data_IF_594469605983
#
_entry.id   IF_594469605983
#
_cell.length_a   1.000
_cell.length_b   1.000
_cell.length_c   1.000
_cell.angle_alpha   90.00
_cell.angle_beta   90.00
_cell.angle_gamma   90.00
#
_symmetry.space_group_name_H-M   'P 1'
#
loop_
_entity.id
_entity.type
_entity.pdbx_description
1 polymer ?
#
# COMPACT_ATOMS: atom_id res chain seq x y z
N UNK A 1 -0.67 22.09 -9.17
CA UNK A 1 0.31 22.46 -7.53
C UNK A 1 1.91 21.57 -8.23
N UNK A 2 2.64 21.74 -7.98
CA UNK A 2 3.64 20.67 -8.45
C UNK A 2 3.89 19.85 -7.57
N UNK A 3 4.60 18.94 -7.19
CA UNK A 3 4.62 17.51 -6.43
C UNK A 3 5.51 18.61 -5.31
N UNK A 4 5.12 17.53 -3.71
CA UNK A 4 5.63 17.99 -2.25
C UNK A 4 6.58 16.99 -2.58
N UNK A 5 7.65 17.87 -2.16
CA UNK A 5 9.38 17.56 -1.80
C UNK A 5 9.75 16.96 -0.90
N UNK A 6 8.62 17.67 0.51
CA UNK A 6 9.17 16.96 1.79
C UNK A 6 8.91 15.54 2.25
N UNK A 7 7.59 15.04 1.36
CA UNK A 7 6.97 13.15 1.46
C UNK A 7 8.28 12.69 0.67
N UNK A 8 8.54 11.95 1.62
CA UNK A 8 9.86 10.64 1.23
C UNK A 8 9.50 9.11 1.25
N UNK A 9 8.10 8.61 1.79
CA UNK A 9 7.56 7.20 2.19
C UNK A 9 6.09 7.63 2.37
N UNK A 10 5.37 6.66 1.58
CA UNK A 10 3.85 6.60 1.81
C UNK A 10 3.52 5.17 2.38
N UNK A 11 2.47 5.35 3.14
CA UNK A 11 1.97 3.93 3.50
C UNK A 11 0.52 3.50 2.69
N UNK A 12 0.40 2.97 1.71
CA UNK A 12 -0.82 2.49 0.93
C UNK A 12 -1.26 0.81 1.86
N UNK A 13 -2.66 1.40 2.44
CA UNK A 13 -3.80 0.76 2.53
C UNK A 13 -4.42 -0.15 1.79
N UNK A 14 -4.08 -1.36 1.77
CA UNK A 14 -5.62 -2.23 1.04
C UNK A 14 -6.83 -2.11 1.22
N UNK A 15 -7.52 -2.91 0.34
CA UNK A 15 -9.18 -3.23 1.07
C UNK A 15 -9.53 -4.43 1.11
N UNK A 16 -8.11 -5.17 2.02
CA UNK A 16 -8.81 -6.73 2.64
C UNK A 16 -9.18 -7.91 1.26
N UNK A 17 -9.56 -9.16 2.25
CA UNK A 17 -10.42 -9.56 1.41
C UNK A 17 -11.65 -9.09 0.42
N UNK A 18 -11.81 -9.72 -1.00
CA UNK A 18 -12.97 -9.40 -1.67
C UNK A 18 -14.20 -9.71 -0.87
N UNK A 19 -15.29 -8.52 -0.83
CA UNK A 19 -16.73 -9.26 -1.06
C UNK A 19 -17.48 -7.93 -1.56
N UNK A 20 -18.74 -8.27 -1.14
CA UNK A 20 -19.84 -7.91 -1.95
C UNK A 20 -19.80 -6.20 -1.90
N UNK A 21 -19.81 -5.76 -2.83
CA UNK A 21 -19.57 -3.72 -2.81
C UNK A 21 -17.74 -3.30 -2.47
N UNK A 22 -17.16 -4.57 -2.48
CA UNK A 22 -15.56 -4.06 -2.33
C UNK A 22 -14.80 -4.89 -3.13
N UNK A 23 -14.62 -5.38 -4.02
CA UNK A 23 -13.83 -6.11 -5.02
C UNK A 23 -12.46 -5.71 -5.65
N UNK A 24 -12.34 -6.49 -7.28
CA UNK A 24 -10.99 -6.23 -7.58
C UNK A 24 -10.61 -4.72 -7.65
N UNK A 25 -11.23 -3.85 -8.02
CA UNK A 25 -11.06 -2.60 -8.00
C UNK A 25 -10.02 -1.96 -7.33
N UNK A 26 -9.86 -2.39 -6.08
CA UNK A 26 -8.82 -1.53 -5.15
C UNK A 26 -7.66 -2.25 -5.29
N UNK A 27 -7.59 -3.89 -6.13
CA UNK A 27 -6.17 -4.12 -6.26
C UNK A 27 -5.85 -3.62 -7.50
N UNK A 28 -6.76 -3.14 -8.55
CA UNK A 28 -6.51 -2.08 -9.33
C UNK A 28 -5.96 -0.63 -9.31
N UNK A 29 -6.83 -0.06 -8.05
CA UNK A 29 -6.61 1.02 -8.00
C UNK A 29 -5.16 1.42 -7.02
N UNK A 30 -5.12 0.36 -5.93
CA UNK A 30 -3.33 0.48 -5.16
C UNK A 30 -2.13 -0.48 -6.43
N UNK A 31 -2.66 -1.19 -6.83
CA UNK A 31 -1.22 -1.04 -8.03
C UNK A 31 -0.78 0.14 -8.63
N UNK A 32 -2.22 0.98 -9.12
CA UNK A 32 -1.53 2.22 -9.93
C UNK A 32 -1.22 3.46 -9.07
N UNK A 33 -1.90 3.28 -7.78
CA UNK A 33 -1.48 3.84 -6.75
C UNK A 33 0.32 4.11 -6.32
N UNK A 34 0.86 2.79 -6.30
CA UNK A 34 2.13 2.18 -5.94
C UNK A 34 3.14 2.42 -6.72
N UNK A 35 2.63 2.08 -8.48
CA UNK A 35 3.30 2.41 -9.19
C UNK A 35 3.53 3.95 -9.68
N UNK A 36 2.45 4.74 -9.08
CA UNK A 36 2.49 6.60 -10.22
C UNK A 36 3.64 6.89 -8.45
N UNK A 37 3.72 6.38 -7.50
CA UNK A 37 4.37 7.29 -6.28
C UNK A 37 5.98 6.65 -6.34
N UNK A 38 6.39 5.54 -7.22
CA UNK A 38 7.80 4.80 -6.72
C UNK A 38 8.15 5.49 -8.52
N UNK A 39 7.32 6.05 -9.27
CA UNK A 39 7.69 6.74 -10.51
C UNK A 39 7.90 8.07 -10.19
N UNK A 40 7.36 8.84 -9.45
CA UNK A 40 7.96 9.94 -8.53
C UNK A 40 9.07 9.53 -7.46
N UNK A 41 9.40 8.79 -7.54
CA UNK A 41 10.73 8.22 -6.63
C UNK A 41 10.22 8.67 -4.93
N UNK A 42 8.94 8.37 -4.46
CA UNK A 42 8.47 8.09 -3.43
C UNK A 42 8.48 6.58 -2.73
N UNK A 43 9.64 6.46 -1.32
CA UNK A 43 9.45 5.03 -1.07
C UNK A 43 7.84 5.05 -0.91
N UNK A 44 7.19 3.50 -1.30
CA UNK A 44 6.32 2.82 -0.80
C UNK A 44 6.01 1.75 -0.14
N UNK A 45 5.45 1.77 0.95
CA UNK A 45 5.04 0.71 2.10
C UNK A 45 3.82 0.23 1.70
N UNK A 46 3.39 -0.75 1.47
CA UNK A 46 2.27 -1.51 1.15
C UNK A 46 1.64 -2.54 2.28
N UNK A 47 -0.03 -2.34 2.97
CA UNK A 47 -0.71 -3.19 3.64
C UNK A 47 -2.05 -3.90 3.09
N UNK A 48 -1.81 -5.01 3.17
CA UNK A 48 -2.79 -5.91 2.71
C UNK A 48 -3.46 -6.87 3.04
N UNK A 49 -4.06 -7.63 3.70
CA UNK A 49 -4.66 -9.15 3.99
C UNK A 49 -5.11 -10.03 3.17
N UNK A 50 -5.21 -9.63 1.66
CA UNK A 50 -5.85 -10.35 0.73
C UNK A 50 -4.82 -11.03 -0.22
N UNK A 51 -3.73 -12.42 -0.39
CA UNK A 51 -2.96 -12.63 -0.47
C UNK A 51 -2.82 -12.63 -1.83
N UNK A 52 -4.33 -12.59 -2.82
CA UNK A 52 -5.05 -13.00 -4.17
C UNK A 52 -4.63 -11.61 -4.99
N UNK A 53 -3.64 -10.83 -4.61
CA UNK A 53 -3.99 -9.65 -5.35
C UNK A 53 -2.45 -9.22 -6.01
N UNK A 54 -2.06 -8.21 -6.83
CA UNK A 54 -1.31 -7.91 -7.58
C UNK A 54 -0.81 -6.68 -6.85
N UNK A 55 -1.40 -5.79 -6.45
CA UNK A 55 -0.24 -5.24 -5.50
C UNK A 55 0.16 -6.16 -4.18
N UNK A 56 -0.05 -6.94 -3.89
CA UNK A 56 0.61 -7.24 -2.87
C UNK A 56 1.86 -8.48 -3.50
N UNK A 57 2.27 -8.50 -4.98
CA UNK A 57 3.21 -8.68 -5.51
C UNK A 57 4.91 -8.11 -4.94
N UNK A 58 6.00 -8.80 -4.58
CA UNK A 58 7.12 -8.30 -4.15
C UNK A 58 7.55 -7.20 -4.84
N UNK A 59 7.23 -7.23 -6.03
CA UNK A 59 7.68 -6.07 -7.24
C UNK A 59 7.01 -5.05 -7.51
N UNK A 60 5.63 -4.75 -6.53
CA UNK A 60 4.58 -3.73 -6.59
C UNK A 60 4.93 -2.38 -5.80
N UNK A 61 5.54 -2.98 -4.19
CA UNK A 61 5.71 -1.59 -3.66
C UNK A 61 6.88 -2.15 -2.85
N UNK A 62 8.03 -1.31 -2.50
CA UNK A 62 9.25 -1.15 -1.56
C UNK A 62 9.11 -2.03 -0.57
N UNK A 63 8.54 -1.99 -0.07
CA UNK A 63 7.32 -2.99 1.48
C UNK A 63 6.25 -3.28 1.27
N UNK A 64 6.29 -4.68 1.61
CA UNK A 64 5.05 -5.01 1.32
C UNK A 64 4.56 -6.50 2.61
N UNK A 65 3.36 -6.03 3.08
CA UNK A 65 2.68 -6.58 4.45
C UNK A 65 1.73 -7.33 4.25
N UNK A 66 1.69 -8.58 3.55
CA UNK A 66 0.84 -9.51 4.61
C UNK A 66 0.08 -9.91 5.42
N UNK A 67 -0.50 -8.98 6.24
CA UNK A 67 -1.07 -8.31 7.57
C UNK A 67 -2.84 -8.34 8.08
N UNK A 68 -3.15 -8.85 8.82
CA UNK A 68 -4.88 -8.28 9.05
C UNK A 68 -4.82 -6.69 9.01
N UNK A 69 -6.32 -5.81 8.42
CA UNK A 69 -6.00 -4.87 8.60
C UNK A 69 -6.60 -4.28 10.21
N UNK A 70 -6.05 -4.49 10.78
CA UNK A 70 -5.96 -3.84 12.10
C UNK A 70 -5.12 -2.50 12.44
N UNK A 71 -5.86 -1.39 13.79
CA UNK A 71 -4.88 -0.46 14.10
C UNK A 71 -3.77 -1.20 14.61
N UNK A 72 -3.31 -2.04 15.51
CA UNK A 72 -1.98 -2.58 16.11
C UNK A 72 -1.14 -3.20 14.50
N UNK A 73 -1.74 -3.77 14.05
CA UNK A 73 -0.54 -4.07 12.47
C UNK A 73 -0.30 -2.78 11.61
N UNK A 74 -1.17 -1.75 11.64
CA UNK A 74 -0.47 -0.70 11.23
C UNK A 74 0.03 0.48 11.78
N UNK A 75 0.14 0.26 13.34
CA UNK A 75 1.11 0.82 14.54
C UNK A 75 2.24 0.62 14.32
N UNK A 76 2.11 -0.54 14.10
CA UNK A 76 3.67 -1.48 14.35
C UNK A 76 4.58 -1.14 13.02
N UNK A 77 4.00 -0.84 11.59
CA UNK A 77 4.37 -0.73 10.42
C UNK A 77 4.90 1.10 10.40
N UNK A 78 4.04 1.82 10.39
CA UNK A 78 4.43 3.02 11.20
C UNK A 78 5.46 3.56 11.97
N UNK A 79 5.21 2.79 13.01
CA UNK A 79 6.56 2.79 13.86
C UNK A 79 8.34 2.48 13.34
N UNK A 80 8.04 1.41 12.18
CA UNK A 80 8.95 0.27 12.08
C UNK A 80 9.37 1.29 10.98
N UNK A 81 8.75 2.31 10.07
CA UNK A 81 9.23 2.86 8.39
C UNK A 81 9.49 4.68 9.22
N UNK A 82 8.62 5.25 10.15
CA UNK A 82 8.83 6.43 10.49
C UNK A 82 8.16 7.00 9.31
N UNK A 83 6.74 6.59 9.27
CA UNK A 83 6.02 7.12 8.29
C UNK A 83 4.98 7.73 9.16
#
# INVERSE_FOLDING_TARGET
MPKDTSIKSVLIIGSGPIVIGQACEFDYSGSQASRSLRDEGIEVTLINSNPATIMTDPVTADNVYLRPLKPESIEAILEQHQI
#
